data_IF_922898974658
#
_entry.id   IF_922898974658
#
_cell.length_a   1.000
_cell.length_b   1.000
_cell.length_c   1.000
_cell.angle_alpha   90.00
_cell.angle_beta   90.00
_cell.angle_gamma   90.00
#
_symmetry.space_group_name_H-M   'P 1'
#
loop_
_entity.id
_entity.type
_entity.pdbx_description
1 polymer ?
#
# COMPACT_ATOMS: atom_id res chain seq x y z
N UNK A 1 8.65 -14.63 38.19
CA UNK A 1 7.44 -14.63 37.87
C UNK A 1 7.87 -14.53 37.12
N UNK A 2 8.38 -14.54 37.21
CA UNK A 2 8.28 -15.46 36.88
C UNK A 2 7.36 -15.32 35.88
N UNK A 3 7.60 -16.12 36.50
CA UNK A 3 7.30 -16.21 35.72
C UNK A 3 6.53 -16.74 35.65
N UNK A 4 6.63 -16.93 35.95
CA UNK A 4 6.16 -17.49 36.30
C UNK A 4 6.07 -17.99 36.36
N UNK A 5 6.40 -18.37 36.72
CA UNK A 5 6.34 -18.77 37.10
C UNK A 5 6.07 -19.19 36.51
N UNK A 6 5.98 -19.84 36.42
CA UNK A 6 6.04 -20.25 35.39
C UNK A 6 5.14 -19.26 34.28
N UNK A 7 4.61 -18.25 34.47
CA UNK A 7 4.40 -17.06 34.04
C UNK A 7 5.82 -16.48 33.18
N UNK A 8 5.50 -16.68 31.60
CA UNK A 8 6.08 -15.81 31.03
C UNK A 8 5.80 -14.35 31.34
N UNK A 9 7.23 -13.63 31.57
CA UNK A 9 6.69 -12.13 31.78
C UNK A 9 6.69 -11.53 30.64
N UNK A 10 5.88 -10.92 30.23
CA UNK A 10 5.25 -10.41 28.57
C UNK A 10 5.64 -9.35 28.97
N UNK A 11 7.08 -8.22 28.53
CA UNK A 11 7.56 -7.01 28.44
C UNK A 11 6.47 -6.21 27.32
N UNK A 12 5.94 -6.00 27.49
CA UNK A 12 5.31 -4.79 26.35
C UNK A 12 6.13 -3.48 26.14
N UNK A 13 6.81 -3.54 24.84
CA UNK A 13 7.99 -2.36 24.62
C UNK A 13 6.75 -1.36 23.95
N UNK A 14 6.51 -0.42 24.91
CA UNK A 14 5.48 0.59 23.80
C UNK A 14 6.32 1.23 22.15
N UNK A 15 7.58 1.27 22.32
CA UNK A 15 8.38 1.12 21.15
C UNK A 15 7.95 0.87 19.74
N UNK A 16 7.32 -0.84 20.03
CA UNK A 16 6.87 -1.36 19.00
C UNK A 16 5.72 -1.73 18.43
N UNK A 17 5.09 -0.97 19.40
CA UNK A 17 3.47 -1.16 19.52
C UNK A 17 2.50 0.11 18.59
N UNK A 18 1.99 -0.34 17.58
CA UNK A 18 1.00 0.04 16.38
C UNK A 18 0.02 0.73 17.40
N UNK A 19 -0.66 2.21 17.13
CA UNK A 19 -2.24 2.26 17.48
C UNK A 19 -3.34 1.58 16.62
N UNK A 20 -2.58 0.94 15.46
CA UNK A 20 -3.74 0.01 14.30
C UNK A 20 -3.69 -1.60 14.40
N UNK A 21 -4.48 -1.93 15.64
CA UNK A 21 -4.86 -3.21 15.74
C UNK A 21 -4.85 -4.10 14.95
N UNK A 22 -4.30 -4.79 14.62
CA UNK A 22 -3.86 -6.08 13.49
C UNK A 22 -3.75 -5.66 12.16
N UNK A 23 -3.33 -4.37 12.16
CA UNK A 23 -2.44 -3.79 10.56
C UNK A 23 -1.30 -4.98 10.10
N UNK A 24 -0.22 -5.31 11.19
CA UNK A 24 0.52 -6.13 10.95
C UNK A 24 -0.06 -7.40 9.91
N UNK A 25 -1.08 -7.98 10.65
CA UNK A 25 -1.63 -9.16 10.08
C UNK A 25 -2.20 -8.75 8.54
N UNK A 26 -2.91 -7.96 8.79
CA UNK A 26 -3.49 -7.23 7.27
C UNK A 26 -2.29 -7.43 6.42
N UNK A 27 -1.42 -6.94 6.61
CA UNK A 27 -0.03 -6.44 6.16
C UNK A 27 0.21 -7.55 5.12
N UNK A 28 0.22 -8.94 6.28
CA UNK A 28 1.36 -10.14 5.79
C UNK A 28 0.02 -10.75 4.97
N UNK A 29 -1.51 -10.69 5.35
CA UNK A 29 -2.22 -11.51 4.46
C UNK A 29 -2.35 -10.85 2.93
N UNK A 30 -2.41 -9.28 2.65
CA UNK A 30 -2.35 -8.58 1.82
C UNK A 30 -0.78 -8.97 0.80
N UNK A 31 -0.36 -9.62 1.77
CA UNK A 31 1.09 -9.76 0.90
C UNK A 31 1.33 -10.90 0.56
N UNK A 32 0.96 -12.25 1.37
CA UNK A 32 0.60 -13.16 0.55
C UNK A 32 -0.24 -13.93 -0.54
N UNK A 33 -1.69 -13.05 -0.61
CA UNK A 33 -2.58 -13.53 -1.38
C UNK A 33 -2.35 -12.47 -2.42
N UNK A 34 -1.61 -11.35 -2.52
CA UNK A 34 -1.99 -10.19 -4.06
C UNK A 34 -0.77 -10.01 -4.56
N UNK A 35 0.55 -9.89 -3.40
CA UNK A 35 1.88 -9.32 -3.78
C UNK A 35 2.13 -10.03 -5.40
N UNK A 36 2.23 -11.25 -5.51
CA UNK A 36 2.38 -12.08 -6.72
C UNK A 36 1.34 -11.64 -8.18
N UNK A 37 0.18 -11.57 -7.75
CA UNK A 37 -0.53 -11.11 -8.57
C UNK A 37 -0.55 -9.92 -8.91
N UNK A 38 -0.27 -8.70 -8.35
CA UNK A 38 0.49 -7.42 -8.36
C UNK A 38 1.45 -7.29 -9.27
N UNK A 39 2.39 -7.86 -8.59
CA UNK A 39 3.46 -8.02 -9.29
C UNK A 39 3.86 -8.62 -10.31
N UNK A 40 2.73 -9.57 -11.15
CA UNK A 40 2.90 -10.11 -12.43
C UNK A 40 2.31 -9.26 -13.38
N UNK A 41 0.87 -8.69 -12.53
CA UNK A 41 0.25 -8.06 -13.60
C UNK A 41 0.74 -6.53 -13.77
N UNK A 42 1.58 -5.93 -13.16
CA UNK A 42 1.90 -4.56 -13.22
C UNK A 42 3.57 -4.46 -13.65
N UNK A 43 4.13 -5.74 -13.49
CA UNK A 43 5.62 -5.67 -13.87
C UNK A 43 6.70 -5.73 -12.87
N UNK A 44 7.99 -5.48 -13.21
CA UNK A 44 8.81 -5.15 -12.05
C UNK A 44 9.60 -3.60 -12.40
N UNK A 45 9.29 -2.92 -11.16
CA UNK A 45 9.05 -1.67 -10.99
C UNK A 45 10.75 -0.91 -11.22
N UNK A 46 11.79 -1.83 -10.17
CA UNK A 46 12.50 -1.39 -10.05
C UNK A 46 13.53 -2.27 -9.73
N UNK A 47 14.52 -2.04 -10.23
CA UNK A 47 16.09 -3.37 -10.52
C UNK A 47 16.29 -3.35 -8.99
N UNK A 48 16.82 -2.49 -8.06
CA UNK A 48 17.70 -2.41 -7.41
C UNK A 48 17.22 -1.88 -5.41
N UNK A 49 17.04 -0.77 -5.52
CA UNK A 49 16.62 -0.03 -4.69
C UNK A 49 15.33 0.42 -4.05
N UNK A 50 14.90 0.77 -5.40
CA UNK A 50 13.34 0.83 -5.49
C UNK A 50 12.31 0.35 -4.74
N UNK A 51 10.90 0.59 -4.69
CA UNK A 51 10.01 -0.40 -4.20
C UNK A 51 9.09 -0.88 -5.37
N UNK A 52 8.87 -2.12 -5.36
CA UNK A 52 8.04 -3.08 -5.98
C UNK A 52 6.23 -2.21 -5.82
N UNK A 53 5.83 -2.47 -7.52
CA UNK A 53 4.13 -2.30 -7.26
C UNK A 53 3.41 -3.20 -6.05
N UNK A 54 3.97 -4.29 -5.87
CA UNK A 54 3.05 -4.69 -4.86
C UNK A 54 3.35 -4.34 -3.38
N UNK A 55 4.57 -3.46 -2.53
CA UNK A 55 5.01 -3.01 -1.59
C UNK A 55 4.00 -1.34 -1.61
N UNK A 56 4.34 -0.54 -3.17
CA UNK A 56 3.49 0.35 -3.44
C UNK A 56 1.84 0.47 -3.38
N UNK A 57 1.66 -0.76 -3.72
CA UNK A 57 -0.20 -1.29 -3.59
C UNK A 57 -0.76 -1.36 -2.52
N UNK A 58 0.09 -2.10 -1.79
CA UNK A 58 0.39 -2.20 0.02
C UNK A 58 0.18 -1.00 1.02
N UNK A 59 1.08 -0.28 0.43
CA UNK A 59 0.93 1.10 1.47
C UNK A 59 0.03 2.05 1.47
N UNK A 60 -0.30 2.17 -0.17
CA UNK A 60 -1.77 2.71 -0.18
C UNK A 60 -2.93 2.09 0.35
N UNK A 61 -2.98 1.15 -0.05
CA UNK A 61 -4.28 0.26 0.82
C UNK A 61 -3.91 -0.28 2.27
N UNK A 62 -2.77 -0.06 3.13
CA UNK A 62 -2.73 0.32 4.75
C UNK A 62 -3.76 1.71 4.91
N UNK A 63 -3.46 2.90 4.40
CA UNK A 63 -4.25 3.93 4.66
C UNK A 63 -5.68 3.86 4.53
N UNK A 64 -6.04 2.95 3.63
CA UNK A 64 -7.80 3.16 4.11
C UNK A 64 -7.81 1.67 4.98
N UNK A 65 -7.07 0.97 5.55
CA UNK A 65 -6.86 -0.24 6.19
C UNK A 65 -6.85 0.14 8.05
N UNK A 66 -6.22 2.04 7.97
CA UNK A 66 -5.86 2.33 8.83
C UNK A 66 -6.84 3.38 8.92
N UNK A 67 -7.80 3.78 8.57
CA UNK A 67 -9.12 4.23 8.22
C UNK A 67 -8.78 6.37 7.82
N UNK A 68 -7.42 6.05 7.09
CA UNK A 68 -7.14 7.37 6.79
C UNK A 68 -7.97 7.83 5.55
N UNK A 69 -7.87 8.91 4.92
CA UNK A 69 -8.57 9.27 4.10
C UNK A 69 -7.91 10.37 2.75
N UNK A 70 -6.65 9.87 2.59
CA UNK A 70 -5.73 10.30 1.39
C UNK A 70 -4.43 9.90 1.61
N UNK A 71 -3.87 10.03 0.61
CA UNK A 71 -2.55 9.36 0.53
C UNK A 71 -1.50 9.99 1.59
N UNK A 72 -1.34 11.62 1.71
CA UNK A 72 -0.46 12.12 2.28
C UNK A 72 -0.36 11.85 3.92
N UNK A 73 -1.73 10.78 4.29
CA UNK A 73 -1.32 10.38 5.65
C UNK A 73 -0.73 9.19 5.99
N UNK A 74 -0.27 8.64 4.85
CA UNK A 74 0.99 7.60 4.78
C UNK A 74 2.14 8.24 5.14
N UNK A 75 2.65 8.93 5.26
CA UNK A 75 3.56 9.87 5.06
C UNK A 75 3.52 10.68 6.84
N UNK A 76 2.32 11.24 6.94
CA UNK A 76 2.20 11.94 8.13
C UNK A 76 1.81 11.38 9.28
N UNK A 77 0.83 10.18 9.01
CA UNK A 77 0.76 9.52 10.77
C UNK A 77 0.98 7.98 10.63
N UNK A 78 1.68 7.51 9.14
CA UNK A 78 1.40 5.67 9.43
C UNK A 78 2.72 5.58 8.97
N UNK A 79 3.41 6.13 8.71
CA UNK A 79 4.69 5.32 8.01
C UNK A 79 5.66 5.08 9.36
N UNK A 80 5.58 5.76 10.38
CA UNK A 80 6.39 5.59 11.31
C UNK A 80 6.09 4.13 12.40
N UNK A 81 4.85 3.67 12.25
CA UNK A 81 4.56 2.87 12.62
C UNK A 81 4.65 1.62 11.84
N UNK A 82 3.69 1.23 10.47
CA UNK A 82 3.96 0.60 9.62
C UNK A 82 5.14 -0.22 9.19
N UNK A 83 6.51 0.91 9.15
CA UNK A 83 7.83 0.62 9.16
C UNK A 83 8.42 0.21 10.55
N UNK A 84 7.80 -0.25 11.34
CA UNK A 84 7.98 -1.62 12.73
C UNK A 84 7.63 -2.82 12.07
N UNK A 85 7.58 -3.10 10.81
CA UNK A 85 6.96 -4.34 10.56
C UNK A 85 8.62 -5.07 10.17
N UNK A 86 9.04 -6.11 10.25
CA UNK A 86 10.02 -6.65 10.32
C UNK A 86 10.73 -6.81 9.05
N UNK A 87 10.11 -7.06 7.95
CA UNK A 87 10.32 -7.56 6.65
C UNK A 87 9.14 -6.97 5.11
N UNK A 88 8.09 -6.23 6.01
CA UNK A 88 7.54 -5.55 4.67
C UNK A 88 7.22 -3.96 4.69
N UNK A 89 7.84 -3.38 4.16
CA UNK A 89 8.17 -2.15 3.55
C UNK A 89 7.00 -1.26 3.60
N UNK A 90 6.78 -0.02 4.30
CA UNK A 90 5.86 0.88 3.81
C UNK A 90 6.69 2.16 2.79
N UNK A 91 6.07 2.55 1.59
CA UNK A 91 6.96 3.96 1.02
C UNK A 91 6.01 5.09 1.53
N UNK A 92 6.28 6.19 1.11
CA UNK A 92 6.09 7.84 1.22
C UNK A 92 5.11 7.76 -0.19
N UNK A 93 4.18 9.01 0.68
CA UNK A 93 3.26 9.13 -0.28
C UNK A 93 3.69 10.24 -1.92
N UNK A 94 4.68 10.33 -1.12
CA UNK A 94 5.28 11.21 -3.00
C UNK A 94 5.79 9.64 -4.16
N UNK A 95 6.13 8.59 -2.97
CA UNK A 95 6.63 7.61 -3.91
C UNK A 95 5.43 6.52 -4.38
N UNK A 96 4.13 6.57 -3.34
CA UNK A 96 3.03 6.29 -4.06
C UNK A 96 2.29 6.87 -5.46
N UNK A 97 2.21 7.87 -5.40
CA UNK A 97 1.93 8.96 -6.26
C UNK A 97 2.58 8.92 -7.71
N UNK A 98 4.13 8.87 -7.78
CA UNK A 98 5.01 9.24 -8.46
C UNK A 98 5.04 7.64 -9.31
N UNK A 99 4.96 6.16 -8.54
CA UNK A 99 4.71 4.64 -9.23
C UNK A 99 3.12 4.47 -10.22
N UNK A 100 1.90 5.59 -9.45
CA UNK A 100 0.62 5.56 -9.98
C UNK A 100 1.15 6.45 -11.50
N UNK A 101 1.57 7.53 -11.86
CA UNK A 101 1.83 7.54 -12.56
C UNK A 101 2.28 7.34 -13.94
N UNK A 102 3.77 6.66 -12.89
CA UNK A 102 4.43 5.53 -14.22
C UNK A 102 3.29 4.93 -14.84
N UNK A 103 2.25 4.31 -14.31
CA UNK A 103 0.97 3.65 -15.08
C UNK A 103 0.15 4.37 -15.88
N UNK A 104 -0.23 5.25 -15.96
CA UNK A 104 -0.51 6.11 -17.39
C UNK A 104 -0.39 5.83 -18.66
N UNK A 105 -1.11 5.10 -19.60
CA UNK A 105 -0.79 4.80 -20.50
C UNK A 105 -1.10 6.01 -21.38
N UNK A 106 -2.42 6.68 -21.51
CA UNK A 106 -3.05 7.45 -22.43
C UNK A 106 -3.68 8.60 -21.79
N UNK A 107 -3.67 10.08 -22.26
CA UNK A 107 -4.55 10.66 -21.27
C UNK A 107 -5.47 11.10 -22.66
N UNK A 108 -6.47 11.04 -22.11
CA UNK A 108 -7.97 11.32 -22.90
C UNK A 108 -8.47 12.66 -22.66
N UNK A 109 -9.28 13.10 -23.48
CA UNK A 109 -9.85 14.70 -23.19
C UNK A 109 -11.17 14.41 -23.61
N UNK A 110 -12.13 14.60 -23.10
CA UNK A 110 -13.43 14.41 -23.02
C UNK A 110 -14.23 15.72 -22.95
N UNK A 111 -14.66 16.31 -23.64
CA UNK A 111 -15.71 17.14 -24.12
C UNK A 111 -17.41 16.60 -23.71
N UNK A 112 -18.22 17.34 -22.85
CA UNK A 112 -19.72 16.73 -22.17
C UNK A 112 -20.47 17.75 -23.13
N UNK A 113 -21.48 17.27 -23.30
CA UNK A 113 -22.55 18.49 -24.20
C UNK A 113 -22.78 19.71 -23.58
N UNK A 114 -22.75 20.02 -22.54
CA UNK A 114 -22.44 21.22 -21.78
C UNK A 114 -21.90 22.02 -22.44
N UNK A 115 -20.23 21.71 -22.79
CA UNK A 115 -19.43 22.04 -22.89
C UNK A 115 -17.74 22.41 -22.43
N UNK A 116 -18.12 21.78 -21.30
CA UNK A 116 -16.69 21.21 -19.95
C UNK A 116 -15.95 20.30 -21.03
N UNK A 117 -14.54 20.27 -20.78
CA UNK A 117 -13.85 19.69 -21.04
C UNK A 117 -13.56 18.77 -19.44
N UNK A 118 -12.79 17.39 -20.11
CA UNK A 118 -12.43 16.81 -18.73
C UNK A 118 -11.73 15.96 -19.46
N UNK A 119 -9.97 15.23 -18.83
CA UNK A 119 -8.99 14.64 -18.68
C UNK A 119 -8.97 14.03 -18.31
N UNK A 120 -8.76 12.84 -18.83
CA UNK A 120 -8.65 11.38 -17.83
C UNK A 120 -7.43 10.74 -18.38
N UNK A 121 -6.59 10.61 -17.40
CA UNK A 121 -5.27 9.23 -17.42
C UNK A 121 -6.15 7.92 -17.54
N UNK A 122 -5.65 7.36 -18.55
CA UNK A 122 -6.09 5.61 -18.50
C UNK A 122 -5.14 4.64 -18.15
N UNK A 123 -5.47 3.93 -17.18
CA UNK A 123 -3.91 3.03 -16.72
C UNK A 123 -4.49 1.37 -17.47
N UNK A 124 -4.38 0.99 -18.50
CA UNK A 124 -4.92 -0.83 -19.13
C UNK A 124 -4.58 -1.44 -17.57
N UNK A 125 -3.34 -1.78 -17.04
CA UNK A 125 -2.88 -2.48 -16.49
C UNK A 125 -3.25 -2.84 -15.03
N UNK A 126 -3.66 -1.38 -14.45
CA UNK A 126 -4.73 -1.68 -13.42
C UNK A 126 -5.93 -1.73 -13.42
N UNK A 127 -6.66 -1.45 -14.65
CA UNK A 127 -7.76 -2.31 -14.99
C UNK A 127 -7.39 -3.34 -15.32
N UNK A 128 -6.59 -4.04 -15.55
CA UNK A 128 -5.87 -5.84 -15.53
C UNK A 128 -6.25 -6.60 -14.27
N UNK A 129 -5.34 -5.39 -13.57
CA UNK A 129 -5.42 -5.62 -11.91
C UNK A 129 -6.17 -6.24 -11.00
N UNK A 130 -7.80 -5.51 -11.52
CA UNK A 130 -8.86 -5.31 -10.65
C UNK A 130 -9.35 -6.15 -11.25
N UNK A 131 -9.03 -6.74 -12.80
CA UNK A 131 -10.24 -7.78 -13.12
C UNK A 131 -9.78 -9.42 -12.28
N UNK A 132 -8.17 -8.95 -12.34
CA UNK A 132 -7.29 -10.45 -12.12
C UNK A 132 -7.66 -10.67 -10.46
N UNK A 133 -7.92 -9.49 -9.88
CA UNK A 133 -8.13 -9.73 -8.49
C UNK A 133 -9.53 -10.14 -7.86
N UNK A 134 -10.40 -9.75 -8.97
CA UNK A 134 -11.87 -9.95 -8.56
C UNK A 134 -11.86 -11.89 -9.05
N UNK A 135 -11.27 -11.85 -10.04
CA UNK A 135 -11.36 -13.55 -10.43
C UNK A 135 -10.43 -14.50 -9.91
#
# INVERSE_FOLDING_TARGET
>A
MNYINGMANISIKSAKLTPFDGIFSIMEQFDSKLSSVIDSTLGIRSSTFGYQYSEIIRSLMSVYFCGGSCIEDVTTHLMKYLSLHPTLRTCSADTILRAIRELIVENISYKSSSGRSYDFNTADTLNSLLISALL
#
